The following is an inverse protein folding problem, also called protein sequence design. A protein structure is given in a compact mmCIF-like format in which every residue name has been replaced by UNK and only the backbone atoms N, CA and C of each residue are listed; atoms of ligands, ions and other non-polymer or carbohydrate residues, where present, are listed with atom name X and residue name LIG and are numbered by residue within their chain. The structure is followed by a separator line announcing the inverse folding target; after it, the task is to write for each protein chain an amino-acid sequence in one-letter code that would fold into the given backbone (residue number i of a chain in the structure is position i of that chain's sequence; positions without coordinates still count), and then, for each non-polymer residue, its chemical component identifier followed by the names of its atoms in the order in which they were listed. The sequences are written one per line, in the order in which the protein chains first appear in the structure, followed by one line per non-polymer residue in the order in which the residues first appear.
data_IF_032270632668
#
_entry.id   IF_032270632668
#
_cell.length_a   1.000
_cell.length_b   1.000
_cell.length_c   1.000
_cell.angle_alpha   90.00
_cell.angle_beta   90.00
_cell.angle_gamma   90.00
#
_symmetry.space_group_name_H-M   'P 1'
#
loop_
_entity.id
_entity.type
_entity.pdbx_description
1 polymer ?
#
# COMPACT_ATOMS: atom_id res chain seq x y z
N UNK A 1 28.45 10.41 -88.74
CA UNK A 1 29.64 11.19 -88.92
C UNK A 1 29.30 11.89 -87.54
N UNK A 2 30.59 11.61 -86.64
CA UNK A 2 32.18 12.20 -86.31
C UNK A 2 32.00 13.53 -85.83
N UNK A 3 32.60 13.71 -84.68
CA UNK A 3 33.46 13.19 -84.28
C UNK A 3 34.08 13.58 -82.82
N UNK A 4 35.14 12.28 -82.27
CA UNK A 4 36.26 13.28 -80.67
C UNK A 4 35.64 13.90 -79.93
N UNK A 5 35.88 13.47 -78.73
CA UNK A 5 36.40 13.37 -77.51
C UNK A 5 37.21 15.06 -77.43
N UNK A 6 36.98 15.00 -75.96
CA UNK A 6 38.06 16.19 -75.19
C UNK A 6 37.71 16.55 -73.84
N UNK A 7 38.99 16.37 -73.02
CA UNK A 7 38.98 17.30 -71.51
C UNK A 7 39.47 18.49 -71.76
N UNK A 8 39.76 19.28 -70.69
CA UNK A 8 39.71 19.46 -69.25
C UNK A 8 39.77 20.24 -68.60
N UNK A 9 39.50 21.42 -67.31
CA UNK A 9 39.17 22.13 -66.55
C UNK A 9 40.62 23.06 -66.49
N UNK A 10 40.37 24.63 -66.42
CA UNK A 10 40.49 25.16 -64.71
C UNK A 10 41.02 26.61 -64.76
N UNK A 11 39.87 27.19 -64.15
CA UNK A 11 40.37 28.22 -63.01
C UNK A 11 41.53 29.49 -62.94
N UNK A 12 40.97 30.83 -63.09
CA UNK A 12 41.89 31.92 -62.31
C UNK A 12 41.24 32.80 -63.44
N UNK A 13 40.76 34.00 -62.75
CA UNK A 13 40.90 34.87 -61.97
C UNK A 13 42.15 36.41 -62.44
N UNK A 14 42.56 37.60 -62.39
CA UNK A 14 41.14 38.27 -62.32
C UNK A 14 41.76 40.05 -62.52
N UNK A 15 40.82 40.94 -62.41
CA UNK A 15 41.64 42.24 -63.02
C UNK A 15 40.49 43.37 -61.86
N UNK A 16 40.74 43.98 -61.00
CA UNK A 16 41.49 45.35 -60.61
C UNK A 16 40.53 46.41 -60.91
N UNK A 17 39.40 47.43 -60.22
CA UNK A 17 39.70 48.05 -58.82
C UNK A 17 40.11 49.44 -59.05
N UNK A 18 39.38 50.44 -58.51
CA UNK A 18 39.70 51.78 -58.26
C UNK A 18 38.44 52.33 -57.36
N UNK A 19 38.31 53.44 -56.76
CA UNK A 19 39.04 54.08 -55.44
C UNK A 19 38.73 55.61 -55.27
N UNK A 20 37.52 55.69 -54.70
CA UNK A 20 37.62 56.58 -53.23
C UNK A 20 35.95 56.65 -52.06
N UNK A 21 35.30 56.39 -50.65
CA UNK A 21 36.17 57.24 -49.39
C UNK A 21 35.12 58.93 -49.91
N UNK A 22 34.47 58.89 -48.76
CA UNK A 22 34.53 58.51 -47.18
C UNK A 22 32.95 59.39 -46.62
N UNK A 23 32.48 58.74 -45.30
CA UNK A 23 31.86 59.33 -44.38
C UNK A 23 31.16 58.14 -43.29
N UNK A 24 31.06 58.50 -42.16
CA UNK A 24 30.53 57.82 -40.90
C UNK A 24 29.28 57.63 -40.80
N UNK A 25 28.93 56.04 -39.69
CA UNK A 25 28.37 55.61 -39.03
C UNK A 25 26.82 56.51 -38.67
N UNK A 26 25.50 55.75 -38.64
CA UNK A 26 24.71 55.49 -37.18
C UNK A 26 24.61 53.89 -37.74
N UNK A 27 23.54 53.47 -36.15
CA UNK A 27 23.94 51.61 -36.02
C UNK A 27 22.46 51.73 -35.93
N UNK A 28 21.99 50.12 -36.62
CA UNK A 28 20.66 49.41 -35.59
C UNK A 28 21.34 47.80 -36.25
N UNK A 29 22.16 47.04 -35.62
CA UNK A 29 22.33 45.38 -35.50
C UNK A 29 21.59 44.94 -34.93
N UNK A 30 20.28 44.58 -35.11
CA UNK A 30 19.39 43.63 -34.86
C UNK A 30 19.60 41.82 -35.23
N UNK A 31 20.42 41.26 -34.56
CA UNK A 31 20.84 39.83 -34.81
C UNK A 31 19.83 39.07 -34.26
N UNK A 32 18.48 38.49 -34.90
CA UNK A 32 18.10 37.62 -34.26
C UNK A 32 18.65 36.42 -34.61
N UNK A 33 19.67 35.67 -33.31
CA UNK A 33 20.34 34.75 -33.02
C UNK A 33 18.82 33.63 -32.68
N UNK A 34 18.68 32.81 -34.27
CA UNK A 34 17.68 31.65 -34.30
C UNK A 34 17.57 30.54 -33.21
N UNK A 35 17.09 30.73 -32.49
CA UNK A 35 17.56 29.48 -31.31
C UNK A 35 16.53 28.50 -31.71
N UNK A 36 17.76 27.59 -32.28
CA UNK A 36 16.82 25.98 -32.86
C UNK A 36 16.41 25.25 -31.33
N UNK A 37 14.77 25.76 -31.38
CA UNK A 37 14.81 24.65 -30.16
C UNK A 37 14.31 23.14 -30.54
N UNK A 38 15.30 22.40 -29.80
CA UNK A 38 15.19 21.00 -29.58
C UNK A 38 13.96 20.85 -28.39
N UNK A 39 12.75 20.10 -29.47
CA UNK A 39 11.76 20.03 -29.22
C UNK A 39 12.01 18.35 -28.36
N UNK A 40 12.46 18.55 -26.92
CA UNK A 40 12.66 16.99 -26.28
C UNK A 40 10.46 17.33 -26.67
N UNK A 41 10.59 15.69 -27.08
CA UNK A 41 9.09 15.11 -26.79
C UNK A 41 9.49 14.19 -25.48
N UNK A 42 9.14 14.87 -24.30
CA UNK A 42 9.52 14.18 -22.99
C UNK A 42 8.28 13.80 -22.98
N UNK A 43 7.96 12.44 -22.81
CA UNK A 43 7.09 11.07 -22.72
C UNK A 43 6.52 11.56 -21.18
N UNK A 44 5.38 12.63 -21.31
CA UNK A 44 5.14 12.44 -19.98
C UNK A 44 4.70 11.29 -19.56
N UNK A 45 5.22 10.21 -18.49
CA UNK A 45 5.65 9.18 -17.34
C UNK A 45 3.68 9.53 -16.79
N UNK A 46 2.93 9.29 -17.82
CA UNK A 46 1.38 8.98 -16.81
C UNK A 46 1.95 8.17 -15.73
N UNK A 47 1.10 9.03 -14.78
CA UNK A 47 1.34 8.27 -13.55
C UNK A 47 0.86 6.47 -13.40
N UNK A 48 1.76 5.85 -13.25
CA UNK A 48 1.80 5.26 -13.26
C UNK A 48 1.50 4.28 -12.40
N UNK A 49 0.13 3.53 -11.99
CA UNK A 49 -0.48 2.80 -11.31
C UNK A 49 -1.82 2.17 -11.11
N UNK A 50 -2.38 0.64 -10.47
CA UNK A 50 -3.18 0.19 -10.43
C UNK A 50 -3.31 -0.58 -9.62
N UNK A 51 -4.92 -0.85 -8.71
CA UNK A 51 -4.93 -1.84 -7.80
C UNK A 51 -6.00 -2.41 -8.27
N UNK A 52 -5.64 -4.05 -8.07
CA UNK A 52 -6.80 -5.13 -8.50
C UNK A 52 -6.42 -5.80 -7.23
N UNK A 53 -8.25 -6.13 -7.12
CA UNK A 53 -8.87 -6.91 -5.99
C UNK A 53 -9.28 -8.58 -6.73
N UNK A 54 -8.57 -9.76 -5.96
CA UNK A 54 -8.81 -10.66 -6.28
C UNK A 54 -9.87 -10.85 -5.23
N UNK A 55 -11.12 -11.36 -5.53
CA UNK A 55 -11.84 -12.66 -3.95
C UNK A 55 -12.51 -14.31 -4.98
N UNK A 56 -12.16 -15.20 -4.65
CA UNK A 56 -12.78 -16.40 -5.01
C UNK A 56 -14.01 -16.40 -4.62
N UNK A 57 -14.97 -16.08 -5.17
CA UNK A 57 -16.45 -16.23 -5.05
C UNK A 57 -17.25 -17.59 -4.46
N UNK A 58 -16.70 -18.69 -4.88
CA UNK A 58 -17.16 -19.97 -4.62
C UNK A 58 -16.23 -21.09 -4.83
N UNK A 59 -16.72 -22.05 -3.89
CA UNK A 59 -14.99 -23.05 -4.35
C UNK A 59 -16.26 -24.68 -3.87
N UNK A 60 -15.70 -25.69 -4.65
CA UNK A 60 -16.18 -27.28 -4.67
C UNK A 60 -14.91 -28.11 -4.93
N UNK A 61 -15.48 -29.41 -4.73
CA UNK A 61 -14.38 -30.13 -5.07
C UNK A 61 -13.40 -30.23 -6.44
N UNK A 62 -12.04 -29.68 -6.49
CA UNK A 62 -11.56 -29.39 -7.16
C UNK A 62 -11.61 -28.19 -8.72
N UNK A 63 -12.69 -27.20 -8.02
CA UNK A 63 -12.68 -26.21 -8.92
C UNK A 63 -13.34 -24.74 -8.25
N UNK A 64 -13.38 -23.49 -8.50
CA UNK A 64 -13.68 -22.40 -7.81
C UNK A 64 -14.36 -21.13 -8.76
N UNK A 65 -15.09 -20.63 -8.43
CA UNK A 65 -15.29 -19.29 -9.03
C UNK A 65 -14.29 -18.22 -8.30
N UNK A 66 -13.98 -17.57 -9.17
CA UNK A 66 -13.01 -15.43 -9.13
C UNK A 66 -13.81 -14.40 -9.77
N UNK A 67 -13.90 -13.67 -8.84
CA UNK A 67 -13.83 -12.24 -9.28
C UNK A 67 -12.27 -11.31 -9.32
N UNK A 68 -12.59 -10.57 -10.01
CA UNK A 68 -11.14 -9.72 -10.38
C UNK A 68 -12.00 -8.11 -10.26
N UNK A 69 -11.67 -7.59 -9.86
CA UNK A 69 -11.73 -5.37 -9.60
C UNK A 69 -10.29 -5.05 -10.17
N UNK A 70 -10.28 -4.49 -11.66
CA UNK A 70 -9.16 -3.66 -12.07
C UNK A 70 -9.35 -2.13 -12.06
N UNK A 71 -8.54 -1.58 -10.95
CA UNK A 71 -9.25 0.15 -10.74
C UNK A 71 -8.07 0.34 -12.03
N UNK A 72 -7.85 1.09 -12.43
CA UNK A 72 -6.74 2.04 -13.19
C UNK A 72 -6.61 3.29 -12.40
N UNK A 73 -5.63 3.66 -11.89
CA UNK A 73 -5.14 4.88 -10.65
C UNK A 73 -4.70 5.56 -11.38
N UNK A 74 -4.24 5.24 -12.76
CA UNK A 74 -2.75 6.51 -13.73
C UNK A 74 -3.70 6.71 -14.73
N UNK A 75 -3.24 7.43 -15.26
CA UNK A 75 -4.08 7.95 -16.79
C UNK A 75 -4.89 6.76 -17.49
N UNK A 76 -5.95 7.53 -18.10
CA UNK A 76 -6.95 7.28 -19.06
C UNK A 76 -6.85 5.96 -20.24
N UNK A 77 -6.67 4.37 -20.22
CA UNK A 77 -6.42 4.15 -21.20
C UNK A 77 -7.95 3.29 -21.97
N UNK A 78 -7.92 3.04 -23.26
CA UNK A 78 -9.07 2.64 -24.18
C UNK A 78 -8.68 1.34 -24.15
N UNK A 79 -7.66 0.12 -23.77
CA UNK A 79 -7.88 -0.97 -23.57
C UNK A 79 -6.73 -1.23 -22.47
N UNK A 80 -7.11 -2.70 -21.91
CA UNK A 80 -6.33 -3.11 -20.89
C UNK A 80 -5.80 -4.35 -21.36
N UNK A 81 -4.88 -4.76 -20.60
CA UNK A 81 -4.13 -6.35 -20.32
C UNK A 81 -4.01 -6.56 -18.89
N UNK A 82 -4.23 -7.15 -18.08
CA UNK A 82 -4.38 -7.73 -16.75
C UNK A 82 -3.45 -9.04 -16.82
N UNK A 83 -2.25 -9.09 -16.31
CA UNK A 83 -1.53 -10.48 -16.66
C UNK A 83 -1.63 -10.98 -14.55
N UNK A 84 -1.56 -12.34 -14.43
CA UNK A 84 -1.60 -12.36 -13.20
C UNK A 84 -0.33 -14.03 -12.89
N UNK A 85 -0.11 -14.36 -11.62
CA UNK A 85 0.24 -15.64 -11.71
C UNK A 85 -0.34 -16.57 -10.49
N UNK A 86 -0.95 -17.41 -11.21
CA UNK A 86 -1.74 -18.47 -9.67
C UNK A 86 -1.08 -19.09 -9.06
N UNK A 87 -1.22 -19.30 -8.04
CA UNK A 87 -0.08 -19.83 -7.09
C UNK A 87 0.09 -21.89 -7.54
N UNK A 88 -0.67 -22.09 -7.94
CA UNK A 88 -0.27 -23.87 -7.94
C UNK A 88 -0.79 -24.30 -9.14
N UNK A 89 -1.40 -25.41 -8.93
CA UNK A 89 -2.14 -26.14 -10.23
C UNK A 89 -3.07 -25.62 -10.45
N UNK A 90 -3.99 -24.44 -10.78
CA UNK A 90 -4.96 -23.54 -10.97
C UNK A 90 -4.69 -23.17 -12.92
N UNK A 91 -6.29 -23.85 -13.30
CA UNK A 91 -6.36 -23.46 -14.45
C UNK A 91 -7.68 -23.27 -14.63
N UNK A 92 -7.62 -21.80 -15.22
CA UNK A 92 -8.58 -21.09 -15.85
C UNK A 92 -10.10 -22.08 -17.15
N UNK A 93 -11.00 -22.32 -16.34
CA UNK A 93 -12.40 -23.05 -17.20
C UNK A 93 -12.70 -22.55 -18.43
N UNK A 94 -13.02 -21.64 -17.60
CA UNK A 94 -14.18 -20.34 -18.43
C UNK A 94 -14.42 -18.99 -17.40
N UNK A 95 -14.41 -17.85 -18.43
CA UNK A 95 -13.95 -16.54 -18.16
C UNK A 95 -15.38 -16.05 -18.46
N UNK A 96 -15.15 -14.27 -18.18
CA UNK A 96 -16.48 -13.44 -18.45
C UNK A 96 -15.69 -12.00 -18.23
N UNK A 97 -16.37 -11.23 -19.28
CA UNK A 97 -15.91 -9.67 -19.30
C UNK A 97 -14.21 -9.93 -19.38
N UNK A 98 -13.92 -10.42 -20.55
CA UNK A 98 -12.46 -10.60 -21.13
C UNK A 98 -12.32 -11.46 -21.59
N UNK A 99 -11.32 -11.68 -22.48
CA UNK A 99 -10.17 -13.34 -23.22
C UNK A 99 -8.89 -13.74 -22.22
N UNK A 100 -9.38 -14.86 -21.94
CA UNK A 100 -8.41 -15.14 -20.88
C UNK A 100 -7.62 -15.93 -21.41
N UNK A 101 -6.28 -15.84 -21.63
CA UNK A 101 -5.11 -16.86 -22.07
C UNK A 101 -4.44 -17.14 -20.94
N UNK A 102 -4.44 -18.53 -20.91
CA UNK A 102 -3.27 -19.32 -19.54
C UNK A 102 -1.99 -20.12 -20.21
N UNK A 103 -0.61 -19.62 -19.49
CA UNK A 103 0.24 -20.56 -20.07
C UNK A 103 1.00 -20.91 -18.72
N UNK A 104 1.00 -22.24 -17.98
CA UNK A 104 1.82 -22.75 -16.82
C UNK A 104 0.76 -22.39 -15.79
N UNK A 105 1.48 -21.69 -15.00
CA UNK A 105 0.79 -20.57 -14.02
C UNK A 105 0.17 -19.48 -14.56
N UNK A 106 1.05 -18.50 -15.24
CA UNK A 106 0.69 -16.80 -15.68
C UNK A 106 -0.42 -17.01 -16.63
N UNK A 107 -1.46 -16.25 -16.58
CA UNK A 107 -2.61 -15.84 -16.74
C UNK A 107 -2.59 -14.15 -17.42
N UNK A 108 -3.49 -14.34 -18.74
CA UNK A 108 -3.34 -13.12 -19.24
C UNK A 108 -4.72 -12.89 -19.69
N UNK A 109 -5.30 -11.48 -19.51
CA UNK A 109 -6.86 -11.03 -19.73
C UNK A 109 -6.66 -9.92 -20.13
N UNK A 110 -7.69 -9.87 -22.07
CA UNK A 110 -7.23 -8.96 -22.26
C UNK A 110 -9.14 -8.47 -22.51
N UNK A 111 -9.01 -7.09 -22.63
CA UNK A 111 -10.82 -6.63 -22.38
C UNK A 111 -11.71 -6.97 -23.50
N UNK A 112 -12.91 -7.23 -23.09
CA UNK A 112 -13.88 -7.24 -23.71
C UNK A 112 -13.97 -5.91 -24.56
N UNK A 113 -14.78 -6.30 -25.94
CA UNK A 113 -14.86 -5.00 -26.86
C UNK A 113 -16.12 -3.85 -26.08
N UNK A 114 -16.60 -4.11 -24.87
CA UNK A 114 -17.27 -2.79 -24.13
C UNK A 114 -16.98 -2.88 -23.22
N UNK A 115 -15.37 -2.76 -22.33
CA UNK A 115 -15.23 -2.43 -20.87
C UNK A 115 -13.46 -2.56 -21.26
N UNK A 116 -13.20 -2.07 -22.20
CA UNK A 116 -11.25 -1.85 -22.81
C UNK A 116 -11.47 -0.40 -22.01
N UNK A 117 -12.57 0.89 -22.21
CA UNK A 117 -12.11 2.24 -21.73
C UNK A 117 -12.16 2.02 -20.19
N UNK A 118 -10.63 2.74 -19.75
CA UNK A 118 -10.54 2.82 -18.26
C UNK A 118 -10.40 3.96 -17.83
N UNK A 119 -10.69 5.05 -17.53
CA UNK A 119 -10.86 6.09 -16.99
C UNK A 119 -9.71 6.29 -16.05
N UNK A 120 -9.28 7.47 -15.26
CA UNK A 120 -8.49 7.54 -14.03
C UNK A 120 -9.33 7.57 -13.41
N UNK A 121 -9.15 6.48 -12.00
CA UNK A 121 -10.07 6.17 -11.21
C UNK A 121 -11.11 4.61 -11.51
N UNK A 122 -11.17 4.33 -12.92
CA UNK A 122 -11.89 4.29 -13.37
C UNK A 122 -11.81 2.84 -13.36
N UNK A 123 -13.04 1.30 -12.94
CA UNK A 123 -12.77 0.15 -12.67
C UNK A 123 -13.52 -0.58 -13.79
N UNK A 124 -12.92 -1.89 -13.62
CA UNK A 124 -14.18 -2.84 -14.24
C UNK A 124 -14.03 -4.29 -13.06
N UNK A 125 -14.78 -5.12 -13.74
CA UNK A 125 -15.30 -6.82 -13.07
C UNK A 125 -14.70 -7.35 -14.06
N UNK A 126 -14.24 -8.33 -13.69
CA UNK A 126 -14.03 -9.55 -14.34
C UNK A 126 -14.31 -10.67 -13.98
N UNK A 127 -13.98 -12.28 -14.77
CA UNK A 127 -13.98 -12.82 -13.59
C UNK A 127 -14.19 -14.92 -13.91
N UNK A 128 -13.71 -15.27 -13.69
CA UNK A 128 -13.96 -17.07 -14.33
C UNK A 128 -13.82 -18.15 -13.30
N UNK A 129 -14.42 -19.08 -13.70
CA UNK A 129 -14.40 -20.49 -12.66
C UNK A 129 -13.04 -21.16 -13.40
N UNK A 130 -12.59 -21.73 -12.36
CA UNK A 130 -11.06 -22.60 -12.79
C UNK A 130 -11.24 -24.11 -11.76
N UNK A 131 -10.03 -24.57 -12.13
CA UNK A 131 -10.04 -26.17 -11.52
C UNK A 131 -8.99 -25.94 -10.90
N UNK A 132 -8.36 -27.01 -9.87
CA UNK A 132 -7.08 -26.95 -9.34
C UNK A 132 -7.50 -28.96 -9.10
N UNK A 133 -5.89 -29.20 -9.04
CA UNK A 133 -5.66 -30.55 -8.13
C UNK A 133 -4.91 -30.68 -6.68
N UNK A 134 -5.06 -31.69 -6.31
CA UNK A 134 -4.76 -31.65 -5.10
C UNK A 134 -6.29 -31.59 -3.53
N UNK A 135 -5.35 -31.73 -2.63
CA UNK A 135 -6.58 -31.72 -1.48
C UNK A 135 -7.03 -30.83 -0.73
N UNK A 136 -6.25 -29.28 -1.04
CA UNK A 136 -6.13 -28.01 -0.65
C UNK A 136 -6.10 -27.35 -1.74
N UNK A 137 -7.10 -26.32 -1.70
CA UNK A 137 -7.15 -25.09 -2.66
C UNK A 137 -5.53 -24.50 -2.48
N UNK A 138 -4.85 -24.06 -3.96
CA UNK A 138 -3.50 -23.25 -3.55
C UNK A 138 -3.38 -22.47 -3.30
N UNK A 139 -4.13 -21.12 -3.49
CA UNK A 139 -4.60 -19.60 -2.90
C UNK A 139 -5.12 -18.80 -3.80
N UNK A 140 -4.92 -17.45 -3.82
CA UNK A 140 -5.03 -16.73 -4.39
C UNK A 140 -3.61 -15.81 -5.30
N UNK A 141 -3.47 -15.44 -6.61
CA UNK A 141 -2.42 -15.05 -7.22
C UNK A 141 -1.96 -13.12 -5.90
N UNK A 142 -1.05 -12.98 -6.09
CA UNK A 142 -0.29 -12.70 -5.34
C UNK A 142 0.38 -11.14 -5.61
N UNK A 143 0.76 -10.92 -7.28
CA UNK A 143 1.20 -10.00 -7.98
C UNK A 143 0.14 -9.67 -8.96
N UNK A 144 0.00 -9.07 -9.99
CA UNK A 144 -0.76 -8.28 -10.99
C UNK A 144 0.16 -7.37 -11.47
N UNK A 145 -0.29 -7.62 -13.13
CA UNK A 145 0.09 -6.45 -13.66
C UNK A 145 -0.73 -5.76 -14.93
N UNK A 146 -1.05 -4.53 -14.93
CA UNK A 146 -1.82 -3.94 -15.63
C UNK A 146 -1.00 -3.39 -17.08
N UNK A 147 -0.92 -3.88 -18.01
CA UNK A 147 -0.72 -3.04 -19.43
C UNK A 147 1.02 -3.26 -19.06
N UNK A 148 1.47 -4.79 -18.69
CA UNK A 148 3.01 -4.49 -18.44
C UNK A 148 3.56 -3.82 -16.84
N UNK A 149 2.34 -2.91 -16.37
CA UNK A 149 2.83 -2.19 -15.07
C UNK A 149 2.44 -3.11 -14.16
N UNK A 150 3.41 -2.81 -12.99
CA UNK A 150 2.89 -3.91 -11.54
C UNK A 150 2.09 -2.89 -10.92
N UNK A 151 0.41 -3.35 -10.28
CA UNK A 151 -0.29 -3.14 -9.42
C UNK A 151 0.17 -3.14 -7.89
N UNK A 152 0.50 -2.06 -7.71
CA UNK A 152 1.23 -1.56 -6.25
C UNK A 152 0.34 -0.76 -5.51
N UNK A 153 -1.19 -0.70 -6.31
CA UNK A 153 -2.23 0.16 -4.93
C UNK A 153 -1.47 1.39 -4.99
N UNK A 154 -0.66 1.93 -5.61
CA UNK A 154 -0.75 3.40 -5.52
C UNK A 154 -0.24 3.86 -6.98
N UNK A 155 -0.19 5.09 -7.07
CA UNK A 155 0.89 5.73 -8.75
C UNK A 155 2.28 6.09 -7.97
N UNK A 156 2.94 5.42 -8.76
CA UNK A 156 4.40 5.83 -8.79
C UNK A 156 5.42 7.17 -9.09
N UNK A 157 4.90 8.49 -8.55
CA UNK A 157 5.29 9.95 -9.21
C UNK A 157 6.21 10.45 -9.35
N UNK A 158 6.92 9.82 -10.18
CA UNK A 158 8.64 10.50 -9.92
C UNK A 158 8.23 11.89 -10.93
N UNK A 159 8.39 12.70 -9.97
CA UNK A 159 8.05 13.92 -10.52
C UNK A 159 10.00 14.81 -10.47
N UNK A 160 10.12 15.37 -11.71
CA UNK A 160 11.55 15.93 -11.96
C UNK A 160 11.76 17.03 -10.63
N UNK A 161 12.86 17.01 -9.51
CA UNK A 161 13.05 18.02 -8.80
C UNK A 161 13.71 19.43 -9.25
N UNK A 162 13.05 20.30 -9.70
CA UNK A 162 13.62 21.57 -10.33
C UNK A 162 13.70 22.38 -8.97
N UNK A 163 14.65 22.63 -8.39
CA UNK A 163 14.76 23.94 -6.91
C UNK A 163 14.73 25.03 -7.82
N UNK A 164 13.87 25.91 -7.71
CA UNK A 164 14.80 27.17 -8.00
C UNK A 164 13.94 28.46 -6.46
N UNK A 165 15.06 29.03 -6.27
CA UNK A 165 14.66 30.01 -5.14
C UNK A 165 14.53 31.20 -5.48
N UNK A 166 13.61 31.99 -5.57
CA UNK A 166 13.09 33.97 -5.18
C UNK A 166 11.74 34.22 -3.96
N UNK A 167 12.68 34.79 -3.39
CA UNK A 167 11.56 35.40 -2.11
C UNK A 167 10.92 36.94 -2.91
N UNK A 168 9.81 36.74 -2.79
CA UNK A 168 9.01 38.44 -2.58
C UNK A 168 7.52 38.08 -2.32
N UNK A 169 7.53 39.61 -1.59
CA UNK A 169 6.29 39.86 -0.16
C UNK A 169 5.24 40.49 -1.29
N UNK A 170 4.37 40.32 -1.22
CA UNK A 170 3.19 41.56 -1.29
C UNK A 170 1.69 40.72 -0.56
N UNK A 171 1.04 41.70 -0.14
CA UNK A 171 -0.43 40.72 0.46
C UNK A 171 -1.47 41.89 -0.24
N UNK A 172 -2.30 40.94 -0.67
CA UNK A 172 -4.21 41.64 -0.35
C UNK A 172 -5.30 40.32 -0.25
N UNK A 173 -6.40 40.73 0.65
CA UNK A 173 -7.29 39.77 0.95
C UNK A 173 -8.62 39.60 0.67
N UNK A 174 -9.87 38.54 0.81
CA UNK A 174 -10.87 38.10 0.68
C UNK A 174 -11.50 37.82 -0.79
N UNK A 175 -12.49 37.05 -0.13
CA UNK A 175 -13.26 36.40 0.01
C UNK A 175 -13.73 34.95 -0.57
N UNK A 176 -14.27 33.93 0.12
CA UNK A 176 -14.91 32.76 -0.03
C UNK A 176 -15.27 32.28 -1.47
N UNK A 177 -15.53 31.05 -1.85
CA UNK A 177 -16.79 30.23 -1.82
C UNK A 177 -16.38 28.32 -2.06
N UNK A 178 -17.65 28.02 -1.41
CA UNK A 178 -17.64 26.45 -1.76
C UNK A 178 -16.34 25.89 -1.95
N UNK A 179 -16.04 25.04 -0.19
CA UNK A 179 -15.77 23.94 -0.16
C UNK A 179 -16.39 22.70 -0.85
N UNK A 180 -16.05 22.01 -2.02
CA UNK A 180 -16.58 20.84 -2.42
C UNK A 180 -15.30 19.84 -2.10
N UNK A 181 -15.67 18.75 -1.24
CA UNK A 181 -14.81 17.98 -0.75
C UNK A 181 -15.17 16.83 -1.72
N UNK A 182 -14.37 16.16 -2.99
CA UNK A 182 -15.14 14.82 -3.97
C UNK A 182 -14.56 13.90 -2.58
N UNK A 183 -16.00 13.62 -3.10
CA UNK A 183 -16.00 11.83 -2.13
C UNK A 183 -15.82 11.21 -2.99
N UNK A 184 -14.53 10.37 -2.99
CA UNK A 184 -13.96 9.67 -3.71
C UNK A 184 -14.73 8.23 -3.39
N UNK A 185 -16.05 7.81 -3.71
CA UNK A 185 -16.58 6.48 -3.15
C UNK A 185 -16.07 5.39 -3.62
N UNK A 186 -14.63 5.11 -3.05
CA UNK A 186 -13.48 3.63 -2.90
C UNK A 186 -14.80 2.48 -2.92
N UNK A 187 -15.17 1.75 -3.40
CA UNK A 187 -15.83 0.79 -3.18
C UNK A 187 -15.07 -0.27 -2.63
N UNK A 188 -14.69 -0.32 -1.48
CA UNK A 188 -14.14 -1.36 -0.63
C UNK A 188 -14.80 -2.78 -0.74
N UNK A 189 -14.10 -4.24 -0.28
CA UNK A 189 -14.93 -5.43 -0.58
C UNK A 189 -15.95 -5.16 0.43
N UNK A 190 -15.50 -4.58 1.74
CA UNK A 190 -16.41 -4.45 2.92
C UNK A 190 -16.03 -3.14 3.51
N UNK A 191 -17.20 -2.63 3.72
CA UNK A 191 -17.32 -1.15 4.48
C UNK A 191 -18.59 -0.87 5.86
N UNK A 192 -17.79 -0.97 6.77
CA UNK A 192 -19.19 -0.83 7.93
C UNK A 192 -19.01 -0.13 9.07
N UNK A 193 -19.38 0.79 9.44
CA UNK A 193 -19.33 1.89 10.51
C UNK A 193 -20.03 0.88 11.68
N UNK A 194 -20.42 -0.41 11.96
CA UNK A 194 -20.94 -1.14 13.03
C UNK A 194 -19.93 -1.45 14.21
N UNK A 195 -20.45 -0.87 15.46
CA UNK A 195 -19.81 -1.61 16.43
C UNK A 195 -19.59 -3.07 16.35
N UNK A 196 -18.32 -3.63 16.79
CA UNK A 196 -18.23 -5.04 16.56
C UNK A 196 -18.29 -5.42 14.94
N UNK A 197 -18.16 -4.67 13.54
CA UNK A 197 -18.52 -5.13 12.33
C UNK A 197 -17.22 -5.64 11.84
N UNK A 198 -17.06 -7.20 11.66
CA UNK A 198 -16.28 -8.64 11.74
C UNK A 198 -16.16 -8.69 9.98
N UNK A 199 -15.37 -8.92 9.74
CA UNK A 199 -15.01 -9.26 8.03
C UNK A 199 -14.00 -10.67 7.49
N UNK A 200 -14.15 -11.67 7.92
CA UNK A 200 -14.14 -12.66 7.97
C UNK A 200 -12.72 -13.27 6.31
N UNK A 201 -11.63 -12.92 5.82
CA UNK A 201 -11.30 -13.56 4.96
C UNK A 201 -9.73 -13.93 4.81
N UNK A 202 -9.89 -15.56 4.10
CA UNK A 202 -8.90 -16.43 4.25
C UNK A 202 -8.68 -16.74 5.27
N UNK A 203 -7.64 -16.79 6.32
CA UNK A 203 -7.14 -17.24 7.28
C UNK A 203 -6.95 -16.39 8.83
N UNK A 204 -7.79 -15.42 8.13
CA UNK A 204 -8.07 -14.02 9.18
C UNK A 204 -9.65 -13.62 9.32
N UNK A 205 -9.93 -12.81 10.24
CA UNK A 205 -11.02 -12.25 10.59
C UNK A 205 -10.34 -11.11 11.07
N UNK A 206 -11.07 -9.35 10.48
CA UNK A 206 -10.54 -7.74 10.60
C UNK A 206 -11.95 -7.59 11.22
N UNK A 207 -11.80 -6.86 12.32
CA UNK A 207 -12.86 -5.95 13.24
C UNK A 207 -12.84 -4.97 13.26
N UNK A 208 -13.81 -4.48 14.11
CA UNK A 208 -13.89 -2.91 14.04
C UNK A 208 -14.55 -3.21 15.65
N UNK A 209 -13.88 -3.28 16.36
CA UNK A 209 -14.01 -3.22 17.63
C UNK A 209 -13.46 -1.91 18.48
N UNK A 210 -14.77 -1.37 18.92
CA UNK A 210 -15.26 0.10 20.00
C UNK A 210 -15.62 -0.50 20.61
N UNK A 211 -15.29 -0.34 21.95
CA UNK A 211 -15.54 -0.61 23.29
C UNK A 211 -15.12 0.36 24.51
N UNK A 212 -14.24 1.54 23.98
CA UNK A 212 -14.34 2.03 25.24
C UNK A 212 -15.16 3.26 25.80
N UNK A 213 -15.22 3.60 26.78
CA UNK A 213 -16.46 4.66 27.38
C UNK A 213 -16.39 6.17 26.43
N UNK A 214 -17.27 6.11 26.19
CA UNK A 214 -17.11 7.66 25.11
C UNK A 214 -16.61 7.42 23.54
N UNK A 215 -16.50 6.23 23.31
CA UNK A 215 -16.06 6.04 21.73
C UNK A 215 -16.92 7.01 20.82
N UNK A 216 -16.06 7.49 19.93
CA UNK A 216 -16.62 8.26 18.46
C UNK A 216 -16.61 7.15 17.41
N UNK A 217 -17.19 7.65 16.62
CA UNK A 217 -17.24 7.14 15.13
C UNK A 217 -16.17 6.44 14.56
N UNK A 218 -16.37 5.10 14.32
CA UNK A 218 -15.13 4.69 13.08
C UNK A 218 -15.78 3.59 12.35
N UNK A 219 -15.21 3.55 11.20
CA UNK A 219 -15.49 2.42 10.22
C UNK A 219 -14.51 1.77 9.42
N UNK A 220 -14.88 0.83 9.89
CA UNK A 220 -13.54 -0.42 8.75
C UNK A 220 -13.77 -0.44 7.43
N UNK A 221 -12.94 -0.32 7.08
CA UNK A 221 -13.51 -0.49 5.35
C UNK A 221 -11.41 -1.50 5.01
N UNK A 222 -12.37 -2.64 3.53
CA UNK A 222 -11.32 -3.28 3.61
C UNK A 222 -11.50 -3.40 1.92
N UNK A 223 -10.34 -3.66 1.24
CA UNK A 223 -9.67 -4.32 0.50
C UNK A 223 -9.10 -5.11 -0.22
N UNK A 224 -8.65 -5.75 0.82
CA UNK A 224 -7.87 -7.47 0.95
C UNK A 224 -7.84 -8.37 2.11
N UNK A 225 -6.75 -9.21 2.09
CA UNK A 225 -6.88 -9.93 3.75
C UNK A 225 -5.73 -9.25 3.81
N UNK A 226 -4.97 -8.72 3.45
CA UNK A 226 -3.69 -7.51 3.83
C UNK A 226 -3.29 -5.93 3.50
N UNK A 227 -4.40 -5.75 2.75
CA UNK A 227 -4.73 -4.34 2.62
C UNK A 227 -6.20 -4.02 3.01
N UNK A 228 -6.57 -3.23 4.65
CA UNK A 228 -8.14 -2.66 5.21
C UNK A 228 -7.36 -1.64 5.90
N UNK A 229 -8.47 -0.82 6.43
CA UNK A 229 -7.86 -0.24 7.51
C UNK A 229 -9.68 0.44 8.08
N UNK A 230 -9.46 1.73 8.78
CA UNK A 230 -10.10 2.30 9.64
C UNK A 230 -10.11 3.97 9.29
N UNK A 231 -11.45 4.48 8.85
CA UNK A 231 -11.71 5.85 9.36
C UNK A 231 -11.95 6.45 10.86
N UNK A 232 -11.45 6.47 11.49
CA UNK A 232 -11.77 6.99 13.37
C UNK A 232 -11.65 8.53 13.67
N UNK A 233 -12.67 8.56 14.20
CA UNK A 233 -12.71 9.88 14.72
C UNK A 233 -13.61 9.80 16.89
N UNK A 234 -12.17 9.95 17.20
CA UNK A 234 -12.67 9.36 18.58
C UNK A 234 -12.06 10.55 19.05
N UNK A 235 -12.78 10.75 20.84
CA UNK A 235 -12.50 12.35 21.15
C UNK A 235 -11.04 12.04 22.21
N UNK A 236 -10.54 13.27 22.02
CA UNK A 236 -9.35 13.40 23.15
C UNK A 236 -9.74 13.25 24.69
N UNK A 237 -10.27 11.97 25.27
CA UNK A 237 -10.82 12.05 26.64
C UNK A 237 -9.71 10.58 27.10
N UNK A 238 -9.67 10.52 28.16
CA UNK A 238 -8.83 9.49 28.89
C UNK A 238 -9.30 7.82 28.45
N UNK A 239 -8.13 6.62 28.04
CA UNK A 239 -8.62 5.49 27.91
C UNK A 239 -8.21 5.02 26.22
N UNK A 240 -8.12 3.70 25.94
CA UNK A 240 -8.27 3.15 24.66
C UNK A 240 -9.98 3.52 23.93
N UNK A 241 -10.22 3.72 23.10
CA UNK A 241 -11.80 3.30 22.72
C UNK A 241 -12.11 2.66 21.57
N UNK A 242 -11.05 2.40 20.98
CA UNK A 242 -11.04 1.22 19.56
C UNK A 242 -9.92 0.21 19.76
N UNK A 243 -9.97 -1.00 18.95
CA UNK A 243 -8.86 -1.30 18.83
C UNK A 243 -9.12 -2.29 17.44
N UNK A 244 -9.33 -1.51 16.12
CA UNK A 244 -9.18 -2.14 15.01
C UNK A 244 -8.54 -3.12 14.24
N UNK A 245 -9.00 -4.08 14.21
CA UNK A 245 -7.69 -5.33 13.91
C UNK A 245 -7.85 -6.46 13.10
N UNK A 246 -6.53 -7.06 12.83
CA UNK A 246 -6.32 -8.46 12.00
C UNK A 246 -6.48 -9.41 12.64
N UNK A 247 -6.90 -10.36 12.78
CA UNK A 247 -6.95 -11.44 14.04
C UNK A 247 -6.49 -12.98 12.85
N UNK A 248 -5.56 -13.75 13.87
CA UNK A 248 -5.49 -15.13 13.31
C UNK A 248 -5.26 -15.81 14.28
N UNK A 249 -6.38 -17.53 14.42
CA UNK A 249 -6.31 -17.95 15.05
C UNK A 249 -5.05 -19.13 14.63
N UNK A 250 -4.23 -19.44 15.74
CA UNK A 250 -3.20 -20.21 15.71
C UNK A 250 -3.32 -21.51 16.31
N UNK A 251 -3.48 -21.49 17.69
CA UNK A 251 -4.31 -22.89 18.17
C UNK A 251 -2.91 -23.69 18.85
N UNK A 252 -2.12 -23.61 18.76
CA UNK A 252 -0.51 -24.34 18.51
C UNK A 252 0.16 -24.13 20.36
N UNK A 253 0.65 -25.66 20.78
CA UNK A 253 1.81 -25.00 21.77
C UNK A 253 2.96 -24.46 21.17
N UNK A 254 3.17 -23.52 22.22
CA UNK A 254 4.33 -22.26 21.71
C UNK A 254 5.50 -23.22 21.47
N UNK A 255 6.09 -24.34 22.21
CA UNK A 255 7.17 -25.33 22.35
C UNK A 255 7.02 -26.45 21.21
N UNK A 256 6.04 -26.35 20.65
CA UNK A 256 5.98 -27.58 18.84
C UNK A 256 6.17 -26.50 17.81
N UNK A 257 6.14 -24.93 18.27
CA UNK A 257 6.82 -24.08 16.91
C UNK A 257 8.07 -24.27 16.76
N UNK A 258 8.68 -23.90 15.70
CA UNK A 258 9.86 -23.47 15.41
C UNK A 258 10.02 -22.01 14.19
N UNK A 259 8.93 -21.71 14.25
CA UNK A 259 8.51 -20.11 13.97
C UNK A 259 7.44 -19.76 14.43
N UNK A 260 7.80 -18.10 14.73
CA UNK A 260 6.30 -17.36 14.74
C UNK A 260 6.91 -16.23 13.86
N UNK A 261 6.09 -15.62 13.00
CA UNK A 261 6.83 -14.53 12.72
C UNK A 261 6.02 -13.87 11.81
N UNK A 262 5.59 -12.36 12.19
CA UNK A 262 4.67 -11.60 11.09
C UNK A 262 5.23 -10.13 10.72
N UNK A 263 4.86 -10.01 9.56
CA UNK A 263 5.19 -9.07 8.92
C UNK A 263 4.19 -8.24 8.65
N UNK A 264 4.38 -6.21 8.85
CA UNK A 264 3.69 -5.11 8.70
C UNK A 264 4.14 -4.43 8.00
N UNK A 265 2.80 -3.62 7.19
CA UNK A 265 3.37 -2.19 6.56
C UNK A 265 2.23 -1.49 6.75
N UNK A 266 2.36 -0.10 7.36
CA UNK A 266 1.17 1.08 8.12
C UNK A 266 1.09 1.98 7.16
N UNK A 267 -0.11 2.86 7.33
CA UNK A 267 0.48 4.40 6.80
C UNK A 267 -0.63 4.94 8.39
N UNK A 268 0.02 5.66 9.11
CA UNK A 268 -0.99 6.25 10.62
C UNK A 268 -1.12 7.60 10.36
N UNK A 269 -2.29 8.22 10.87
CA UNK A 269 -2.00 9.94 10.98
C UNK A 269 -0.50 10.11 11.33
N UNK A 270 -0.34 11.86 11.07
CA UNK A 270 0.99 12.45 11.67
C UNK A 270 0.40 12.81 13.26
N UNK A 271 -0.53 12.33 13.84
CA UNK A 271 -0.83 13.14 15.20
C UNK A 271 -2.23 12.24 15.69
N UNK A 272 -2.18 12.46 16.95
CA UNK A 272 -3.30 11.76 17.68
C UNK A 272 -2.80 11.14 19.39
N UNK A 273 -3.80 10.42 19.67
CA UNK A 273 -3.41 9.27 20.97
C UNK A 273 -3.63 8.00 20.19
N UNK A 274 -2.68 7.17 19.96
CA UNK A 274 -2.80 5.97 19.33
C UNK A 274 -1.86 5.29 19.53
N UNK A 275 -1.64 4.11 19.39
CA UNK A 275 -1.12 3.20 19.14
C UNK A 275 -0.98 2.02 17.90
N UNK A 276 -0.10 1.41 17.23
CA UNK A 276 -0.10 0.25 16.47
C UNK A 276 0.73 -1.16 17.52
N UNK A 277 -0.51 -2.08 17.71
CA UNK A 277 0.20 -2.89 18.38
C UNK A 277 -0.35 -4.70 17.85
N UNK A 278 0.47 -5.27 17.93
CA UNK A 278 0.32 -6.74 18.12
C UNK A 278 -0.59 -7.07 19.47
N UNK A 279 -1.53 -7.82 19.62
CA UNK A 279 -2.39 -8.57 20.73
C UNK A 279 -2.21 -9.67 20.34
N UNK A 280 -1.39 -10.79 21.29
CA UNK A 280 -1.69 -12.12 21.36
C UNK A 280 -1.53 -12.92 22.71
N UNK A 281 -2.86 -13.48 22.22
CA UNK A 281 -3.61 -14.16 23.52
C UNK A 281 -3.01 -15.44 23.65
N UNK A 282 -2.55 -16.20 24.58
CA UNK A 282 -2.16 -17.46 25.30
C UNK A 282 -3.13 -17.92 26.15
N UNK A 283 -3.35 -19.51 25.81
CA UNK A 283 -4.43 -19.81 26.67
C UNK A 283 -5.67 -19.98 26.35
N UNK A 284 -5.92 -19.38 25.65
CA UNK A 284 -7.30 -19.24 25.17
C UNK A 284 -6.99 -16.89 25.22
N UNK A 285 -7.87 -16.44 26.09
CA UNK A 285 -7.87 -15.27 26.95
C UNK A 285 -7.04 -15.49 27.97
N UNK A 286 -6.37 -16.06 28.06
CA UNK A 286 -5.46 -16.53 29.34
C UNK A 286 -4.22 -15.78 29.97
N UNK A 287 -3.74 -14.96 29.27
CA UNK A 287 -2.52 -14.13 28.96
C UNK A 287 -2.25 -13.72 27.91
N UNK A 288 -2.10 -11.90 28.42
CA UNK A 288 -2.36 -11.07 27.03
C UNK A 288 -0.65 -10.76 27.00
N UNK A 289 -0.11 -11.00 25.63
CA UNK A 289 1.14 -10.41 25.28
C UNK A 289 1.03 -9.42 23.95
N UNK A 290 1.44 -7.58 24.52
CA UNK A 290 1.06 -6.68 23.25
C UNK A 290 2.42 -6.36 23.01
N UNK A 291 2.98 -5.86 21.66
CA UNK A 291 4.24 -5.48 20.96
C UNK A 291 4.09 -4.34 20.42
N UNK A 292 4.18 -3.52 20.78
CA UNK A 292 4.07 -2.21 19.78
C UNK A 292 4.69 -1.46 19.29
N UNK A 293 4.72 -1.04 18.30
CA UNK A 293 5.77 -1.01 16.97
C UNK A 293 5.39 0.54 16.28
N UNK A 294 4.39 1.13 16.56
CA UNK A 294 4.25 2.64 16.09
C UNK A 294 3.43 3.07 17.26
N UNK A 295 3.75 4.68 17.82
CA UNK A 295 3.04 4.94 19.10
C UNK A 295 3.38 6.49 18.56
N UNK A 296 1.51 6.95 18.74
CA UNK A 296 1.25 8.67 18.74
C UNK A 296 0.81 9.30 20.28
N UNK A 297 1.12 10.42 20.62
CA UNK A 297 0.32 10.94 21.79
C UNK A 297 0.71 10.74 23.03
N UNK A 298 0.10 10.51 24.22
CA UNK A 298 -0.06 10.52 25.58
C UNK A 298 -0.94 9.11 25.16
N UNK A 299 -0.37 8.36 25.36
CA UNK A 299 -0.56 6.59 25.58
C UNK A 299 0.40 5.62 26.05
N UNK A 300 0.18 4.73 26.47
CA UNK A 300 1.41 3.71 27.42
C UNK A 300 0.54 2.77 28.04
N UNK A 301 1.78 1.49 27.60
CA UNK A 301 0.74 0.10 28.32
C UNK A 301 0.60 -0.17 29.68
N UNK A 302 -0.34 -1.04 29.99
CA UNK A 302 -0.59 -1.34 31.33
C UNK A 302 0.93 -1.96 32.32
N UNK A 303 0.95 -1.49 33.31
CA UNK A 303 1.64 -1.72 34.07
C UNK A 303 3.25 -1.11 34.56
N UNK A 304 3.92 -1.87 34.77
CA UNK A 304 5.25 -1.18 35.14
C UNK A 304 6.15 -1.72 34.35
N UNK A 305 7.27 -0.73 33.76
CA UNK A 305 8.63 -1.43 33.12
C UNK A 305 9.37 -2.13 34.07
N UNK A 306 9.83 -3.35 33.59
CA UNK A 306 10.30 -4.50 34.75
C UNK A 306 12.13 -4.84 33.71
N UNK A 307 12.32 -3.55 32.89
CA UNK A 307 13.63 -3.86 32.20
C UNK A 307 13.35 -3.36 30.66
N UNK A 308 14.42 -3.38 29.73
CA UNK A 308 15.01 -3.61 28.24
C UNK A 308 15.57 -4.56 27.85
N UNK A 309 15.31 -5.22 26.84
CA UNK A 309 15.94 -6.41 26.33
C UNK A 309 15.74 -5.77 24.55
N UNK A 310 17.14 -6.50 23.85
CA UNK A 310 17.32 -6.54 22.42
C UNK A 310 17.10 -7.86 21.89
N UNK A 311 16.80 -8.03 20.95
CA UNK A 311 15.65 -9.09 20.28
C UNK A 311 15.22 -8.75 19.12
N UNK A 312 16.47 -9.94 17.71
CA UNK A 312 16.22 -9.81 16.51
C UNK A 312 17.02 -8.66 16.18
N UNK A 313 17.84 -7.78 16.72
CA UNK A 313 17.79 -6.69 16.45
C UNK A 313 17.33 -5.45 17.14
N UNK A 314 16.11 -5.51 17.00
CA UNK A 314 15.31 -4.50 17.76
C UNK A 314 15.32 -4.28 19.63
N UNK A 315 15.16 -3.08 19.78
CA UNK A 315 15.35 -3.39 21.47
C UNK A 315 13.66 -2.64 21.54
N UNK A 316 13.20 -3.29 23.03
CA UNK A 316 12.07 -3.32 23.55
C UNK A 316 12.46 -2.68 24.92
N UNK A 317 11.35 -2.33 25.53
CA UNK A 317 11.33 -1.78 27.35
C UNK A 317 10.30 -2.85 27.13
N UNK A 318 10.45 -3.87 28.20
CA UNK A 318 9.93 -4.58 28.65
C UNK A 318 8.56 -3.82 29.77
N UNK A 319 7.28 -3.83 29.91
CA UNK A 319 6.48 -3.44 30.85
C UNK A 319 5.71 -5.07 31.54
N UNK A 320 5.50 -5.02 32.75
CA UNK A 320 4.05 -6.22 33.05
C UNK A 320 3.13 -5.19 34.19
N UNK A 321 1.88 -6.13 33.62
CA UNK A 321 0.74 -5.23 34.23
C UNK A 321 -0.59 -6.52 34.60
N UNK A 322 -1.51 -5.90 34.75
CA UNK A 322 -2.72 -6.70 34.75
C UNK A 322 -3.89 -6.11 33.74
N UNK A 323 -4.82 -6.70 32.83
CA UNK A 323 -6.40 -5.97 32.49
C UNK A 323 -7.06 -7.40 33.61
N UNK A 324 -7.60 -6.63 34.04
CA UNK A 324 -8.41 -7.69 34.98
C UNK A 324 -7.42 -8.53 35.65
N UNK A 325 -8.15 -9.80 35.49
CA UNK A 325 -7.75 -11.08 35.47
C UNK A 325 -6.71 -11.50 34.65
N UNK A 326 -6.62 -11.05 33.82
CA UNK A 326 -5.52 -11.69 33.02
C UNK A 326 -4.17 -10.96 33.25
N UNK A 327 -3.28 -11.32 33.32
CA UNK A 327 -1.93 -11.40 33.40
C UNK A 327 -0.91 -10.57 31.84
N UNK A 328 -0.37 -9.57 31.87
CA UNK A 328 -0.49 -8.44 30.30
C UNK A 328 1.31 -8.04 30.71
N UNK A 329 1.43 -8.09 29.37
CA UNK A 329 2.68 -8.13 29.28
C UNK A 329 3.02 -7.26 28.00
N UNK A 330 4.05 -6.26 27.83
CA UNK A 330 4.23 -4.93 26.78
C UNK A 330 5.46 -4.53 26.34
N UNK A 331 5.95 -5.49 24.99
CA UNK A 331 6.68 -4.84 24.62
C UNK A 331 6.49 -3.53 23.57
N UNK A 332 7.00 -2.40 24.35
CA UNK A 332 7.24 -1.19 23.07
C UNK A 332 8.83 -1.03 22.92
N UNK A 333 8.60 -0.67 21.50
CA UNK A 333 9.88 -0.68 20.57
C UNK A 333 10.48 0.73 20.90
N UNK A 334 11.90 0.69 21.24
CA UNK A 334 12.48 2.22 21.83
C UNK A 334 12.69 2.88 20.28
N UNK A 335 12.24 2.70 19.18
CA UNK A 335 11.76 3.47 17.91
C UNK A 335 10.51 2.78 17.35
N UNK A 336 9.61 4.12 16.35
CA UNK A 336 8.58 3.74 15.98
C UNK A 336 8.86 3.15 14.96
N UNK A 337 8.40 2.06 14.34
CA UNK A 337 8.55 1.57 12.95
C UNK A 337 6.76 1.45 11.94
N UNK A 338 6.84 1.88 10.76
CA UNK A 338 5.70 1.95 9.99
C UNK A 338 5.66 0.76 9.12
N UNK A 339 6.68 -0.31 9.21
CA UNK A 339 6.82 -1.19 8.57
C UNK A 339 8.06 -2.30 9.01
N UNK A 340 7.85 -3.34 9.38
CA UNK A 340 8.85 -4.58 10.10
C UNK A 340 8.57 -5.79 9.18
N UNK A 341 9.19 -6.76 10.19
CA UNK A 341 9.11 -8.05 10.41
C UNK A 341 9.36 -8.39 11.80
N UNK A 342 8.76 -8.98 12.80
CA UNK A 342 8.69 -9.46 13.90
C UNK A 342 8.89 -10.44 14.37
N UNK A 343 9.57 -11.36 14.59
CA UNK A 343 10.08 -12.65 15.18
C UNK A 343 9.24 -12.40 16.63
N UNK A 344 8.15 -13.07 16.58
CA UNK A 344 6.71 -12.99 18.06
C UNK A 344 7.38 -14.43 18.47
N UNK A 345 8.10 -15.29 18.30
CA UNK A 345 8.58 -16.33 18.85
C UNK A 345 9.51 -15.94 19.72
N UNK A 346 10.40 -15.21 19.35
CA UNK A 346 11.32 -14.63 20.72
C UNK A 346 11.11 -13.68 21.21
N UNK A 347 10.28 -13.11 21.45
CA UNK A 347 9.66 -12.38 22.45
C UNK A 347 8.67 -13.34 23.10
N UNK A 348 7.68 -13.79 22.72
CA UNK A 348 6.74 -15.01 24.13
C UNK A 348 8.27 -16.11 24.47
N UNK A 349 9.55 -16.57 24.03
CA UNK A 349 9.96 -17.37 23.97
C UNK A 349 11.09 -16.87 25.35
N UNK A 350 11.31 -15.59 25.36
CA UNK A 350 11.60 -14.28 26.05
C UNK A 350 11.59 -14.27 27.53
N UNK A 351 9.74 -14.21 27.64
CA UNK A 351 9.04 -14.09 28.55
C UNK A 351 9.03 -15.67 29.52
N UNK A 352 8.74 -17.10 28.25
CA UNK A 352 8.60 -18.16 29.24
C UNK A 352 10.04 -18.35 29.79
N UNK A 353 11.38 -18.38 29.18
CA UNK A 353 12.66 -18.74 29.70
C UNK A 353 13.49 -17.95 30.51
N UNK A 354 13.11 -16.58 30.39
CA UNK A 354 14.40 -15.83 30.86
C UNK A 354 13.34 -14.79 31.63
N UNK A 355 11.88 -14.61 31.52
CA UNK A 355 10.93 -13.63 32.28
C UNK A 355 10.60 -14.86 32.99
N UNK A 356 10.36 -15.90 33.14
CA UNK A 356 9.76 -17.00 34.29
C UNK A 356 8.13 -16.43 34.55
N UNK A 357 7.69 -15.90 33.07
CA UNK A 357 6.13 -15.70 33.32
C UNK A 357 4.79 -16.37 33.10
N UNK A 358 5.77 -17.15 32.72
CA UNK A 358 4.58 -18.79 32.24
C UNK A 358 5.32 -19.74 31.65
N UNK A 359 4.71 -21.17 31.62
CA UNK A 359 5.34 -22.12 31.35
C UNK A 359 4.03 -22.93 30.29
N UNK A 360 4.66 -23.30 29.26
CA UNK A 360 4.45 -24.25 28.29
C UNK A 360 2.70 -23.55 27.82
N UNK A 361 2.61 -22.45 27.18
CA UNK A 361 1.67 -21.85 26.70
C UNK A 361 1.42 -22.51 25.60
N UNK A 362 0.18 -21.88 25.29
CA UNK A 362 -0.50 -22.69 23.88
C UNK A 362 -1.00 -20.97 23.33
N UNK A 363 0.28 -20.67 21.79
CA UNK A 363 -0.23 -19.46 21.23
C UNK A 363 -1.80 -19.52 20.68
N UNK A 364 -2.61 -18.96 21.08
CA UNK A 364 -4.08 -19.10 20.68
C UNK A 364 -4.20 -17.92 19.80
N UNK A 365 -4.37 -16.72 19.69
CA UNK A 365 -4.36 -15.74 18.56
C UNK A 365 -2.85 -14.71 18.50
N UNK A 366 -2.72 -14.24 17.23
CA UNK A 366 -2.18 -13.34 16.96
C UNK A 366 -3.24 -12.46 16.18
N UNK A 367 -3.51 -11.00 16.77
CA UNK A 367 -3.77 -10.07 16.52
C UNK A 367 -3.15 -8.85 15.80
N UNK A 368 -3.17 -7.55 15.03
CA UNK A 368 -2.68 -6.46 14.80
C UNK A 368 -3.15 -5.18 14.67
N UNK A 369 -2.99 -4.39 14.66
CA UNK A 369 -4.02 -3.11 15.04
C UNK A 369 -3.57 -2.03 15.61
N UNK A 370 -4.46 -1.11 15.55
CA UNK A 370 -4.42 0.26 16.11
C UNK A 370 -5.67 0.05 18.07
N UNK A 371 -5.03 0.60 18.93
CA UNK A 371 -5.11 1.42 20.41
C UNK A 371 -5.90 2.23 19.77
N UNK A 372 -7.01 3.01 19.47
CA UNK A 372 -7.03 4.65 19.26
C UNK A 372 -7.42 5.16 20.25
N UNK A 373 -6.84 6.06 21.33
CA UNK A 373 -7.68 6.50 22.86
C UNK A 373 -8.12 8.07 22.56
N UNK A 374 -7.17 8.62 20.85
CA UNK A 374 -8.52 9.97 20.64
C UNK A 374 -7.39 10.23 19.44
N UNK A 375 -8.49 11.10 18.52
CA UNK A 375 -8.28 12.07 16.83
C UNK A 375 -8.40 13.32 16.85
N UNK A 376 -8.46 13.72 18.20
CA UNK A 376 -9.23 15.24 18.32
C UNK A 376 -10.10 15.74 17.77
N UNK A 377 -11.22 14.70 17.47
CA UNK A 377 -12.46 15.27 17.04
C UNK A 377 -12.21 15.34 15.76
N UNK A 378 -11.07 14.87 14.74
CA UNK A 378 -10.81 14.90 13.69
C UNK A 378 -11.05 13.50 12.70
N UNK A 379 -11.62 13.66 11.59
CA UNK A 379 -11.95 12.03 11.21
C UNK A 379 -10.46 11.33 10.67
N UNK A 380 -9.36 10.87 11.40
CA UNK A 380 -8.10 10.44 11.13
C UNK A 380 -8.11 8.91 10.02
N UNK A 381 -7.45 8.64 9.56
CA UNK A 381 -6.91 7.49 8.55
C UNK A 381 -5.86 6.61 8.92
N UNK A 382 -6.41 5.66 9.25
CA UNK A 382 -5.42 4.48 9.22
C UNK A 382 -5.57 3.20 8.70
N UNK A 383 -3.98 2.62 8.01
CA UNK A 383 -4.20 1.81 7.01
C UNK A 383 -3.23 0.59 7.50
N UNK A 384 -3.50 -0.27 7.08
CA UNK A 384 -2.15 -1.18 6.85
C UNK A 384 -2.64 -1.52 5.51
N UNK A 385 -1.24 -1.34 5.31
CA UNK A 385 -0.76 -1.09 3.81
C UNK A 385 -0.50 -2.72 2.88
N UNK A 386 0.03 -3.77 4.19
CA UNK A 386 0.55 -5.07 4.18
C UNK A 386 0.61 -5.78 5.25
N UNK A 387 -0.17 -6.87 5.76
CA UNK A 387 -0.20 -7.72 6.51
C UNK A 387 0.44 -8.96 6.16
N UNK A 388 1.59 -9.88 7.33
CA UNK A 388 1.31 -11.55 7.25
C UNK A 388 1.59 -11.82 8.71
N UNK A 389 0.55 -12.98 8.62
CA UNK A 389 1.40 -13.80 10.20
C UNK A 389 1.56 -15.34 9.96
N UNK A 390 2.85 -15.64 10.42
CA UNK A 390 3.24 -17.28 9.56
C UNK A 390 3.97 -17.70 11.15
N UNK A 391 3.35 -19.08 11.17
CA UNK A 391 3.47 -20.04 12.35
C UNK A 391 4.38 -21.43 11.64
N UNK A 392 5.31 -22.11 11.77
CA UNK A 392 5.53 -23.30 11.67
C UNK A 392 6.15 -24.52 12.63
#
# INVERSE_FOLDING_TARGET
MSELNGRTARRGAATVSARKRLAAATAAVLTTTGVATLTLTQTANAATGCQVAYSVTSQWSGGFGASIVITNLGSAVTSWSLGFTLPGTEAVSSGWNGTYSQSGQAVTVTNASYNGSLAANGSTTIGFNGSWTGSTFPGSPTSFTLNGVSCTGAVSSSSPSTSASASASASASASASASATPSSTSSYLYENSGQWAEYAIGAYTIYNDEWGSGYGSQTLWVNSATNWGVFSTQPNTSGVKAYANISKTIGTALNSLSTATSTFNETNPSSGNWESAYDIWLNGSGIEVMVWTDVSGDVGPLGSSVGSVTLDGNTWTLYAGNNGSNPTYSFVRSSNETSGTVNLLDLLKYLENTGGYFSNPTLSTIQYGWEISGTGNTQENFTINNYSATTS
#
